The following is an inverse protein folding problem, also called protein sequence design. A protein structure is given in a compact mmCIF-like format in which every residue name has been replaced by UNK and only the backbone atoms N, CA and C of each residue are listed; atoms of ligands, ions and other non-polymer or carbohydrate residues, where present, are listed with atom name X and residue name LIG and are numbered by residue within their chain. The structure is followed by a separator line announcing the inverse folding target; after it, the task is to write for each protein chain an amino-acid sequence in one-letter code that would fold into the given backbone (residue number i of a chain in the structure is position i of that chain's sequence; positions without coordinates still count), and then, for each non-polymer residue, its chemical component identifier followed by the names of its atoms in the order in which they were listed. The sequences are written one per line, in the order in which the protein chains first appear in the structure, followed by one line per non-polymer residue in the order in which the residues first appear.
data_IF_933264786366
#
_entry.id   IF_933264786366
#
_cell.length_a   1.000
_cell.length_b   1.000
_cell.length_c   1.000
_cell.angle_alpha   90.00
_cell.angle_beta   90.00
_cell.angle_gamma   90.00
#
_symmetry.space_group_name_H-M   'P 1'
#
loop_
_entity.id
_entity.type
_entity.pdbx_description
1 polymer ?
#
# COMPACT_ATOMS: atom_id res chain seq x y z
N UNK A 1 -40.64 -46.20 0.23
CA UNK A 1 -39.64 -47.09 -0.31
C UNK A 1 -39.22 -46.72 -1.66
N UNK A 2 -38.17 -46.92 -1.95
CA UNK A 2 -36.84 -46.34 -1.86
C UNK A 2 -36.45 -45.82 -2.10
N UNK A 3 -35.31 -44.93 -2.01
CA UNK A 3 -34.18 -44.79 -2.77
C UNK A 3 -33.56 -44.09 -3.97
N UNK A 4 -33.10 -43.52 -4.61
CA UNK A 4 -32.18 -43.13 -5.15
C UNK A 4 -31.20 -42.16 -4.48
N UNK A 5 -30.08 -42.89 -4.20
CA UNK A 5 -28.83 -42.58 -3.75
C UNK A 5 -28.05 -41.84 -4.43
N UNK A 6 -27.04 -40.83 -4.12
CA UNK A 6 -25.81 -39.84 -4.41
C UNK A 6 -25.02 -40.96 -5.06
N UNK A 7 -24.39 -40.39 -6.31
CA UNK A 7 -22.83 -40.02 -6.22
C UNK A 7 -22.75 -39.57 -7.98
N UNK A 8 -22.99 -38.51 -8.12
CA UNK A 8 -22.02 -37.73 -9.12
C UNK A 8 -21.01 -37.11 -8.79
N UNK A 9 -19.87 -37.41 -9.05
CA UNK A 9 -18.53 -37.07 -8.57
C UNK A 9 -18.08 -35.89 -8.11
N UNK A 10 -17.98 -35.38 -7.17
CA UNK A 10 -17.70 -33.91 -7.38
C UNK A 10 -15.92 -33.92 -7.69
N UNK A 11 -15.90 -33.38 -9.00
CA UNK A 11 -14.60 -33.15 -8.78
C UNK A 11 -13.87 -32.17 -7.88
N UNK A 12 -11.98 -33.05 -8.02
CA UNK A 12 -11.36 -32.57 -6.44
C UNK A 12 -10.76 -31.20 -6.93
N UNK A 13 -11.28 -30.52 -5.81
CA UNK A 13 -11.08 -28.85 -5.63
C UNK A 13 -9.57 -28.56 -4.90
N UNK A 14 -8.76 -29.78 -5.73
CA UNK A 14 -7.20 -30.55 -5.08
C UNK A 14 -6.08 -29.39 -4.86
N UNK A 15 -5.62 -28.71 -5.49
CA UNK A 15 -4.39 -28.13 -6.01
C UNK A 15 -4.61 -26.13 -6.59
N UNK A 16 -4.75 -26.50 -7.96
CA UNK A 16 -5.23 -25.10 -8.43
C UNK A 16 -5.55 -24.22 -6.89
N UNK A 17 -6.56 -24.46 -6.44
CA UNK A 17 -7.46 -23.59 -5.01
C UNK A 17 -6.71 -23.21 -4.53
N UNK A 18 -6.20 -24.26 -3.68
CA UNK A 18 -4.37 -24.43 -2.31
C UNK A 18 -3.80 -23.22 -2.56
N UNK A 19 -2.82 -23.17 -4.08
CA UNK A 19 -2.49 -22.19 -4.20
C UNK A 19 -2.68 -20.70 -4.86
N UNK A 20 -3.78 -20.45 -4.95
CA UNK A 20 -4.73 -19.41 -5.28
C UNK A 20 -4.56 -18.78 -3.75
N UNK A 21 -5.41 -19.77 -2.73
CA UNK A 21 -5.70 -19.67 -1.24
C UNK A 21 -4.65 -18.92 -0.72
N UNK A 22 -3.37 -19.83 -0.59
CA UNK A 22 -1.92 -19.83 -0.26
C UNK A 22 -1.18 -18.10 -1.03
N UNK A 23 -1.57 -17.67 -2.06
CA UNK A 23 -0.86 -16.73 -2.46
C UNK A 23 -2.12 -15.39 -2.13
N UNK A 24 -3.49 -15.63 -2.05
CA UNK A 24 -3.81 -14.53 -1.44
C UNK A 24 -3.63 -14.27 0.05
N UNK A 25 -3.56 -15.28 0.43
CA UNK A 25 -2.46 -15.18 2.43
C UNK A 25 -1.60 -14.48 2.51
N UNK A 26 -0.66 -14.75 1.75
CA UNK A 26 0.78 -14.44 1.88
C UNK A 26 0.44 -12.54 1.49
N UNK A 27 0.15 -12.60 0.30
CA UNK A 27 0.03 -11.02 -0.10
C UNK A 27 -1.08 -10.23 0.71
N UNK A 28 -1.91 -10.88 1.34
CA UNK A 28 -2.40 -10.11 3.10
C UNK A 28 -1.74 -9.87 3.93
N UNK A 29 -1.06 -11.20 4.26
CA UNK A 29 0.72 -11.06 5.40
C UNK A 29 1.30 -10.41 4.93
N UNK A 30 1.87 -9.60 3.55
CA UNK A 30 2.55 -8.60 3.43
C UNK A 30 1.70 -7.47 3.67
N UNK A 31 1.01 -6.72 3.04
CA UNK A 31 0.03 -5.64 4.08
C UNK A 31 -0.23 -5.54 5.56
N UNK A 32 -0.49 -6.61 5.70
CA UNK A 32 0.04 -6.93 7.55
C UNK A 32 1.19 -6.71 7.80
N UNK A 33 2.21 -7.40 7.67
CA UNK A 33 3.78 -6.66 7.46
C UNK A 33 4.04 -4.83 7.54
N UNK A 34 3.59 -4.26 6.56
CA UNK A 34 3.46 -3.17 6.10
C UNK A 34 2.65 -2.44 7.17
N UNK A 35 1.40 -2.30 7.48
CA UNK A 35 0.96 -2.01 8.81
C UNK A 35 1.56 -1.80 9.77
N UNK A 36 2.13 -2.97 10.34
CA UNK A 36 3.16 -3.30 11.47
C UNK A 36 4.34 -2.69 11.39
N UNK A 37 4.60 -2.31 10.11
CA UNK A 37 5.80 -1.54 10.10
C UNK A 37 5.56 -0.37 10.81
N UNK A 38 4.71 0.14 10.02
CA UNK A 38 4.10 1.43 10.19
C UNK A 38 3.93 2.04 12.14
N UNK A 39 3.22 1.05 12.33
CA UNK A 39 2.26 1.31 13.84
C UNK A 39 3.94 1.30 14.81
N UNK A 40 4.87 -0.12 14.08
CA UNK A 40 6.44 0.49 15.27
C UNK A 40 6.85 1.48 15.24
N UNK A 41 6.83 2.19 13.66
CA UNK A 41 8.10 3.17 13.40
C UNK A 41 6.80 4.74 14.05
N UNK A 42 5.47 4.77 14.39
CA UNK A 42 4.98 5.85 14.67
C UNK A 42 4.93 5.44 16.47
N UNK A 43 4.59 4.42 17.01
CA UNK A 43 4.74 3.92 18.78
C UNK A 43 5.92 3.64 19.32
N UNK A 44 7.06 2.66 18.70
CA UNK A 44 8.21 2.22 19.17
C UNK A 44 9.22 2.52 17.96
N UNK A 45 9.68 3.81 17.69
CA UNK A 45 11.08 4.22 16.64
C UNK A 45 11.87 3.30 17.03
N UNK A 46 12.66 2.75 15.91
CA UNK A 46 13.56 2.11 16.23
C UNK A 46 14.84 3.11 15.80
N UNK A 47 16.03 3.61 16.46
CA UNK A 47 16.72 4.45 16.17
C UNK A 47 17.39 3.64 15.04
N UNK A 48 18.13 4.70 14.06
CA UNK A 48 18.63 4.29 13.05
C UNK A 48 17.44 3.70 11.76
N UNK A 49 16.60 3.55 12.03
CA UNK A 49 15.58 3.26 11.20
C UNK A 49 14.17 3.96 11.11
N UNK A 50 13.40 4.53 9.62
CA UNK A 50 12.44 4.82 9.72
C UNK A 50 11.34 3.41 9.26
N UNK A 51 10.88 3.17 10.07
CA UNK A 51 9.87 1.80 9.79
C UNK A 51 8.95 2.34 9.45
N UNK A 52 7.99 3.48 9.72
CA UNK A 52 7.31 3.94 9.00
C UNK A 52 7.16 4.31 7.31
N UNK A 53 7.84 4.82 6.84
CA UNK A 53 8.28 4.99 5.43
C UNK A 53 8.53 3.56 4.45
N UNK A 54 9.36 2.86 5.30
CA UNK A 54 9.70 1.83 4.86
C UNK A 54 8.04 0.73 4.38
N UNK A 55 7.38 0.82 5.80
CA UNK A 55 6.17 -0.18 5.84
C UNK A 55 5.48 0.40 4.57
N UNK A 56 5.27 2.12 4.57
CA UNK A 56 3.76 2.80 3.22
C UNK A 56 4.47 2.42 1.73
N UNK A 57 6.08 2.28 2.02
CA UNK A 57 6.94 1.24 0.29
C UNK A 57 6.15 -0.02 0.31
N UNK A 58 6.37 -0.72 1.27
CA UNK A 58 6.05 -2.09 1.15
C UNK A 58 4.51 -2.16 0.31
N UNK A 59 3.24 -1.31 0.86
CA UNK A 59 1.96 -1.01 0.64
C UNK A 59 2.58 -0.66 -0.82
N UNK A 60 2.94 0.28 -1.41
CA UNK A 60 3.04 0.80 -2.76
C UNK A 60 3.91 -0.23 -3.91
N UNK A 61 4.58 -0.91 -3.41
CA UNK A 61 5.29 -2.09 -4.26
C UNK A 61 4.26 -3.11 -4.62
N UNK A 62 3.54 -3.65 -3.21
CA UNK A 62 2.44 -4.32 -3.12
C UNK A 62 1.26 -3.79 -3.97
N UNK A 63 0.68 -2.61 -3.83
CA UNK A 63 0.05 -1.99 -4.99
C UNK A 63 0.17 -2.20 -6.71
N UNK A 64 1.60 -2.03 -6.85
CA UNK A 64 2.03 -1.78 -8.44
C UNK A 64 1.58 -3.68 -8.80
N UNK A 65 2.28 -4.54 -8.06
CA UNK A 65 1.96 -5.54 -8.20
C UNK A 65 0.47 -6.11 -8.53
N UNK A 66 0.17 -5.98 -7.85
CA UNK A 66 -1.56 -6.13 -7.74
C UNK A 66 -2.28 -5.57 -9.15
N UNK A 67 -1.76 -4.02 -9.04
CA UNK A 67 -2.37 -3.28 -10.55
C UNK A 67 -2.09 -3.83 -11.63
N UNK A 68 -0.83 -4.40 -11.75
CA UNK A 68 -0.11 -5.06 -12.79
C UNK A 68 -1.24 -6.09 -13.31
N UNK A 69 -0.95 -6.94 -12.39
CA UNK A 69 -2.14 -7.80 -12.29
C UNK A 69 -3.32 -7.96 -12.64
N UNK A 70 -4.46 -7.30 -12.38
CA UNK A 70 -5.70 -6.81 -11.85
C UNK A 70 -5.77 -5.91 -13.35
N UNK A 71 -5.13 -4.64 -13.65
CA UNK A 71 -5.34 -4.15 -15.13
C UNK A 71 -4.71 -4.67 -15.89
N UNK A 72 -3.95 -5.59 -16.44
CA UNK A 72 -3.10 -5.57 -17.37
C UNK A 72 -2.76 -7.04 -17.62
N UNK A 73 -3.06 -8.00 -16.78
CA UNK A 73 -3.10 -9.31 -16.33
C UNK A 73 -4.25 -10.38 -17.11
N UNK A 74 -4.99 -9.77 -16.22
CA UNK A 74 -6.61 -10.12 -15.89
C UNK A 74 -7.99 -9.07 -16.92
N UNK A 75 -7.32 -7.96 -17.29
CA UNK A 75 -7.71 -7.20 -17.77
C UNK A 75 -9.41 -6.79 -16.91
N UNK A 76 -9.31 -6.66 -15.92
CA UNK A 76 -10.49 -6.75 -15.02
C UNK A 76 -10.97 -5.15 -15.62
N UNK A 77 -12.51 -5.02 -15.92
CA UNK A 77 -13.78 -4.16 -15.95
C UNK A 77 -13.39 -2.82 -15.19
N UNK A 78 -12.86 -1.50 -16.33
CA UNK A 78 -12.67 -0.71 -15.26
C UNK A 78 -14.06 -0.17 -14.55
N UNK A 79 -15.06 -0.38 -14.76
CA UNK A 79 -15.92 0.26 -14.10
C UNK A 79 -16.16 -0.81 -12.94
N UNK A 80 -15.99 -1.71 -13.17
CA UNK A 80 -16.13 -3.04 -11.66
C UNK A 80 -14.98 -2.12 -10.63
N UNK A 81 -13.35 -2.12 -11.24
CA UNK A 81 -12.28 -1.82 -10.45
C UNK A 81 -12.71 -0.83 -9.35
N UNK A 82 -12.98 0.68 -10.05
CA UNK A 82 -13.04 1.78 -9.50
C UNK A 82 -14.24 1.20 -8.56
N UNK A 83 -15.32 0.66 -9.01
CA UNK A 83 -16.76 0.33 -7.90
C UNK A 83 -15.75 -0.56 -6.33
N UNK A 84 -14.73 -1.67 -6.86
CA UNK A 84 -14.51 -2.17 -5.84
C UNK A 84 -13.42 -1.43 -4.69
N UNK A 85 -12.48 -0.53 -5.65
CA UNK A 85 -11.76 0.55 -4.84
C UNK A 85 -12.50 1.64 -4.16
N UNK A 86 -13.09 1.73 -4.53
CA UNK A 86 -14.30 2.99 -3.78
C UNK A 86 -15.33 2.52 -2.54
N UNK A 87 -15.53 1.35 -2.88
CA UNK A 87 -16.53 0.75 -1.70
C UNK A 87 -15.37 -0.04 -0.67
N UNK A 88 -14.26 0.02 -0.57
CA UNK A 88 -13.23 -0.39 0.06
C UNK A 88 -12.56 0.95 0.97
N UNK A 89 -12.19 2.44 -0.22
CA UNK A 89 -11.51 3.19 0.37
C UNK A 89 -12.87 4.60 1.08
N UNK A 90 -13.77 4.65 0.13
CA UNK A 90 -14.08 5.76 0.59
C UNK A 90 -15.05 6.05 1.69
N UNK A 91 -15.89 4.86 2.17
CA UNK A 91 -16.77 5.03 2.91
C UNK A 91 -15.72 5.07 4.29
N UNK A 92 -14.93 4.43 4.47
CA UNK A 92 -14.20 4.65 6.00
C UNK A 92 -13.48 5.64 5.78
N UNK A 93 -12.91 6.38 4.82
CA UNK A 93 -11.98 8.05 4.78
C UNK A 93 -13.32 8.68 5.26
N UNK A 94 -14.15 8.51 4.71
CA UNK A 94 -15.45 9.98 5.16
C UNK A 94 -15.51 9.74 6.03
N UNK A 95 -16.01 8.74 7.14
CA UNK A 95 -16.30 8.43 8.75
C UNK A 95 -15.06 9.34 9.33
N UNK A 96 -13.72 8.55 8.87
CA UNK A 96 -12.52 9.39 9.66
C UNK A 96 -12.33 10.52 9.55
N UNK A 97 -12.53 11.17 8.41
CA UNK A 97 -11.79 12.57 8.17
C UNK A 97 -13.07 13.32 9.10
N UNK A 98 -14.76 12.92 8.85
CA UNK A 98 -15.78 13.56 9.81
C UNK A 98 -15.20 13.39 11.45
N UNK A 99 -14.97 12.41 11.58
CA UNK A 99 -14.58 11.95 13.08
C UNK A 99 -13.74 12.42 13.86
N UNK A 100 -12.67 13.01 13.07
CA UNK A 100 -11.59 13.35 13.32
C UNK A 100 -11.54 14.68 13.30
N UNK A 101 -12.37 15.25 12.58
CA UNK A 101 -12.59 16.51 12.90
C UNK A 101 -13.04 16.99 13.52
N UNK A 102 -14.59 16.56 14.30
CA UNK A 102 -15.22 16.82 15.41
C UNK A 102 -14.09 16.61 16.63
N UNK A 103 -13.58 15.00 16.62
CA UNK A 103 -12.97 14.25 18.22
C UNK A 103 -11.88 15.51 18.06
N UNK A 104 -11.07 15.55 17.12
CA UNK A 104 -9.78 16.71 17.52
C UNK A 104 -10.30 18.31 17.44
N UNK A 105 -11.47 18.81 17.27
CA UNK A 105 -11.87 20.30 18.00
C UNK A 105 -11.34 20.59 19.25
N UNK A 106 -10.64 21.83 19.54
CA UNK A 106 -9.88 22.41 20.45
C UNK A 106 -8.78 21.56 21.09
N UNK A 107 -8.19 20.47 20.23
CA UNK A 107 -7.10 19.77 20.30
C UNK A 107 -5.56 20.92 19.80
N UNK A 108 -4.54 20.38 19.69
CA UNK A 108 -3.35 21.10 19.00
C UNK A 108 -2.92 20.47 17.81
N UNK A 109 -4.13 19.65 16.85
CA UNK A 109 -3.75 18.94 15.91
C UNK A 109 -5.00 18.90 15.40
N UNK A 110 -6.19 19.64 15.62
CA UNK A 110 -7.28 20.37 15.27
C UNK A 110 -7.13 21.11 13.69
N UNK A 111 -7.87 20.66 13.10
CA UNK A 111 -8.27 20.72 10.91
C UNK A 111 -9.33 21.64 10.89
N UNK A 112 -9.28 22.41 9.71
CA UNK A 112 -10.58 22.84 9.19
C UNK A 112 -11.37 22.10 7.99
N UNK A 113 -12.33 22.29 7.83
CA UNK A 113 -12.88 21.78 6.66
C UNK A 113 -12.36 22.09 4.99
N UNK A 114 -11.40 23.12 5.19
CA UNK A 114 -10.24 23.67 3.53
C UNK A 114 -9.74 21.95 3.67
N UNK A 115 -8.66 21.69 5.23
CA UNK A 115 -7.80 20.42 5.17
C UNK A 115 -8.74 18.78 4.86
N UNK A 116 -9.71 19.31 5.80
CA UNK A 116 -10.49 17.77 5.12
C UNK A 116 -10.98 17.50 4.03
N UNK A 117 -11.90 18.47 3.24
CA UNK A 117 -11.32 18.39 1.86
C UNK A 117 -10.64 17.92 0.35
N UNK A 118 -9.42 18.51 1.15
CA UNK A 118 -8.25 17.97 0.45
C UNK A 118 -7.86 16.43 0.90
N UNK A 119 -8.15 15.89 1.51
CA UNK A 119 -8.24 14.78 2.12
C UNK A 119 -8.92 13.68 1.08
N UNK A 120 -10.66 14.09 1.10
CA UNK A 120 -11.78 12.93 0.80
C UNK A 120 -11.29 13.32 -0.85
N UNK A 121 -10.92 14.82 -1.43
CA UNK A 121 -10.61 14.64 -3.08
C UNK A 121 -9.05 13.50 -3.13
N UNK A 122 -8.47 13.74 -2.72
CA UNK A 122 -6.74 12.56 -2.21
C UNK A 122 -5.92 13.72 -3.27
N UNK A 123 -6.37 15.07 -2.46
CA UNK A 123 -4.95 16.42 -3.05
C UNK A 123 -4.44 16.65 -1.77
N UNK A 124 -4.33 15.84 -0.98
CA UNK A 124 -4.02 16.49 0.36
C UNK A 124 -2.59 16.76 0.09
N UNK A 125 -1.34 15.47 -0.67
CA UNK A 125 -0.34 15.52 -0.93
C UNK A 125 0.32 16.76 -1.47
N UNK A 126 -0.40 17.54 -2.68
CA UNK A 126 0.27 18.69 -3.14
C UNK A 126 -0.23 19.84 -1.97
N UNK A 127 -1.96 19.91 -1.63
CA UNK A 127 -2.60 21.20 -0.45
C UNK A 127 -1.23 21.10 0.70
N UNK A 128 -1.02 20.11 1.27
CA UNK A 128 0.39 20.34 2.32
C UNK A 128 1.48 20.54 2.22
N UNK A 129 1.76 20.58 1.03
CA UNK A 129 2.97 20.79 0.49
C UNK A 129 2.92 22.67 0.54
N UNK A 130 1.91 23.02 -0.48
CA UNK A 130 1.58 24.82 -1.05
C UNK A 130 1.17 25.51 -0.51
N UNK A 131 0.32 24.82 0.03
CA UNK A 131 -0.73 25.30 1.44
C UNK A 131 -0.66 25.39 3.24
N UNK A 132 -0.50 24.66 3.56
CA UNK A 132 -0.63 24.21 5.00
C UNK A 132 -0.66 22.71 4.93
N UNK A 133 -0.20 22.30 6.28
CA UNK A 133 -0.03 21.00 7.01
C UNK A 133 -1.19 20.61 7.75
N UNK A 134 -1.63 19.80 8.07
CA UNK A 134 -3.01 19.22 8.98
C UNK A 134 -2.30 18.01 9.52
N UNK A 135 -1.76 18.06 10.72
CA UNK A 135 -0.69 17.38 11.25
C UNK A 135 -1.48 15.91 11.44
N UNK A 136 -2.67 15.89 11.95
CA UNK A 136 -3.92 14.84 11.72
C UNK A 136 -3.86 13.90 10.82
N UNK A 137 -3.47 14.71 9.20
CA UNK A 137 -3.83 14.36 8.36
C UNK A 137 -2.45 13.70 6.96
N UNK A 138 -1.42 13.91 8.18
CA UNK A 138 -0.24 14.01 7.25
C UNK A 138 -0.12 12.72 6.38
N UNK A 139 -0.59 11.12 7.25
CA UNK A 139 -0.31 10.21 6.46
C UNK A 139 -1.86 10.10 5.20
N UNK A 140 -2.24 10.74 4.89
CA UNK A 140 -3.18 10.66 3.74
C UNK A 140 -2.50 11.48 2.51
N UNK A 141 -1.00 11.71 2.57
CA UNK A 141 -0.14 11.67 1.22
C UNK A 141 0.02 10.77 0.58
N UNK A 142 0.29 9.78 1.59
CA UNK A 142 0.28 8.42 0.53
C UNK A 142 -0.65 7.83 -0.11
N UNK A 143 -1.94 8.08 0.37
CA UNK A 143 -3.00 7.22 -0.05
C UNK A 143 -3.69 7.98 -1.38
N UNK A 144 -3.28 9.32 -1.10
CA UNK A 144 -3.96 10.16 -2.12
C UNK A 144 -2.58 9.80 -3.75
N UNK A 145 -1.22 9.68 -3.15
CA UNK A 145 -0.55 8.83 -4.17
C UNK A 145 -0.61 7.75 -4.93
N UNK A 146 -1.30 6.73 -3.42
CA UNK A 146 -2.02 5.81 -4.19
C UNK A 146 -3.45 5.27 -5.86
N UNK A 147 -4.17 6.24 -4.83
CA UNK A 147 -5.25 6.92 -5.99
C UNK A 147 -4.95 7.07 -7.12
N UNK A 148 -3.96 8.86 -7.16
CA UNK A 148 -3.28 8.80 -8.27
C UNK A 148 -3.03 7.79 -9.69
N UNK A 149 -1.87 7.20 -9.14
CA UNK A 149 -1.73 5.52 -9.55
C UNK A 149 -2.57 4.51 -10.22
N UNK A 150 -3.45 4.70 -9.43
CA UNK A 150 -4.69 3.83 -10.12
C UNK A 150 -5.57 4.52 -10.89
N UNK A 151 -5.64 5.76 -11.11
CA UNK A 151 -6.09 7.03 -12.21
C UNK A 151 -4.95 6.09 -13.24
N UNK A 152 -4.14 6.60 -12.89
CA UNK A 152 -2.89 6.66 -14.44
C UNK A 152 -3.14 5.18 -14.67
N UNK A 153 -2.92 4.27 -13.82
CA UNK A 153 -2.37 2.82 -14.80
C UNK A 153 -4.26 2.49 -15.56
N UNK A 154 -5.12 2.67 -14.75
CA UNK A 154 -6.09 2.68 -15.59
C UNK A 154 -6.36 2.89 -16.86
N UNK A 155 -5.57 4.03 -17.07
CA UNK A 155 -5.68 5.00 -18.70
C UNK A 155 -4.78 4.52 -19.69
N UNK A 156 -3.28 4.07 -18.48
CA UNK A 156 -2.28 3.75 -19.36
C UNK A 156 -3.14 1.82 -20.07
N UNK A 157 -4.09 1.40 -19.03
CA UNK A 157 -4.46 0.27 -19.68
C UNK A 157 -4.95 0.24 -20.68
N UNK A 158 -6.22 1.89 -20.84
CA UNK A 158 -7.02 1.64 -21.92
C UNK A 158 -6.00 2.37 -23.35
N UNK A 159 -5.29 2.98 -23.42
CA UNK A 159 -4.65 3.96 -24.14
C UNK A 159 -3.35 3.08 -24.88
N UNK A 160 -2.59 2.09 -24.20
CA UNK A 160 -1.50 2.06 -24.33
C UNK A 160 -1.72 0.40 -24.85
N UNK A 161 -1.71 -0.02 -25.94
CA UNK A 161 -1.90 -1.33 -26.81
C UNK A 161 -0.68 -2.42 -26.30
N UNK A 162 -0.38 -3.15 -26.20
CA UNK A 162 0.58 -4.30 -26.10
C UNK A 162 1.03 -4.11 -24.70
N UNK A 163 1.62 -5.53 -24.08
CA UNK A 163 2.25 -5.51 -23.07
C UNK A 163 3.63 -5.16 -23.13
N UNK A 164 4.25 -5.13 -23.94
CA UNK A 164 5.54 -4.69 -24.12
C UNK A 164 5.98 -2.96 -24.02
N UNK A 165 5.02 -2.64 -25.02
CA UNK A 165 4.74 -1.04 -25.14
C UNK A 165 4.51 -0.25 -23.37
N UNK A 166 3.31 -0.93 -22.49
CA UNK A 166 2.81 -0.92 -21.28
C UNK A 166 4.49 -0.92 -20.45
N UNK A 167 5.12 -1.86 -20.15
CA UNK A 167 6.55 -2.11 -19.53
C UNK A 167 7.08 -0.98 -19.93
N UNK A 168 7.75 -0.75 -21.20
CA UNK A 168 8.59 -0.17 -21.43
C UNK A 168 8.31 1.66 -21.04
N UNK A 169 6.40 1.94 -20.77
CA UNK A 169 6.33 3.11 -20.55
C UNK A 169 6.16 3.19 -18.90
N UNK A 170 5.91 2.21 -18.26
CA UNK A 170 5.75 1.98 -16.66
C UNK A 170 7.49 1.95 -16.19
N UNK A 171 8.49 1.33 -16.96
CA UNK A 171 10.06 1.79 -16.36
C UNK A 171 10.18 2.84 -17.16
N UNK A 172 9.96 3.70 -17.92
CA UNK A 172 10.14 4.95 -18.46
C UNK A 172 9.79 5.59 -17.30
N UNK A 173 8.34 6.20 -16.55
CA UNK A 173 8.04 6.89 -15.66
C UNK A 173 8.60 5.91 -14.61
N UNK A 174 8.79 5.36 -14.42
CA UNK A 174 9.46 4.78 -12.73
C UNK A 174 10.68 5.78 -12.90
N UNK A 175 12.11 5.60 -13.70
CA UNK A 175 12.98 6.29 -13.92
C UNK A 175 12.84 7.98 -13.97
N UNK A 176 11.54 8.16 -15.14
CA UNK A 176 11.69 9.72 -14.96
C UNK A 176 11.61 10.23 -13.37
N UNK A 177 10.70 9.79 -12.64
CA UNK A 177 10.17 9.77 -11.37
C UNK A 177 10.73 9.98 -10.57
N UNK A 178 11.76 9.17 -10.26
CA UNK A 178 13.12 8.64 -9.23
C UNK A 178 13.85 9.21 -10.17
N UNK A 179 14.38 9.63 -11.15
CA UNK A 179 14.82 11.19 -11.68
C UNK A 179 14.91 12.59 -11.11
N UNK A 180 13.37 12.56 -10.76
CA UNK A 180 12.62 14.30 -10.21
C UNK A 180 12.99 13.89 -9.08
N UNK A 181 12.68 13.10 -8.20
CA UNK A 181 12.71 13.15 -6.92
C UNK A 181 14.68 13.26 -6.55
N UNK A 182 16.03 12.73 -7.44
CA UNK A 182 16.81 13.05 -7.02
C UNK A 182 17.19 14.46 -7.48
N UNK A 183 16.43 14.57 -8.15
CA UNK A 183 17.10 16.34 -8.87
C UNK A 183 16.37 17.05 -7.68
N UNK A 184 15.03 16.77 -6.78
CA UNK A 184 14.36 17.96 -6.31
C UNK A 184 15.13 17.69 -4.98
N UNK A 185 16.04 16.66 -4.33
CA UNK A 185 16.74 16.70 -3.09
C UNK A 185 17.94 17.41 -3.18
N UNK A 186 18.77 16.65 -4.28
CA UNK A 186 20.35 17.01 -4.68
C UNK A 186 20.32 18.05 -5.36
N UNK A 187 19.75 18.49 -6.49
CA UNK A 187 20.39 19.94 -7.05
C UNK A 187 19.23 21.12 -6.36
N UNK A 188 17.99 20.77 -6.23
CA UNK A 188 17.03 22.02 -6.03
C UNK A 188 17.05 21.67 -4.36
N UNK A 189 17.81 21.26 -3.61
CA UNK A 189 17.65 21.61 -2.47
C UNK A 189 16.18 21.62 -1.13
N UNK A 190 15.23 20.51 -2.02
CA UNK A 190 14.02 20.70 -1.43
C UNK A 190 14.44 19.75 -0.36
N UNK A 191 13.28 20.10 0.52
CA UNK A 191 13.24 19.34 2.12
C UNK A 191 12.65 17.70 1.96
N UNK A 192 12.18 17.24 2.90
CA UNK A 192 11.72 15.47 2.73
C UNK A 192 10.23 15.43 2.54
N UNK A 193 9.31 16.27 2.95
CA UNK A 193 8.28 16.24 2.38
C UNK A 193 7.76 16.88 0.71
N UNK A 194 8.70 18.17 0.66
CA UNK A 194 8.09 18.78 -0.54
C UNK A 194 8.71 17.63 -1.99
N UNK A 195 9.60 17.33 -1.40
CA UNK A 195 10.64 16.17 -2.66
C UNK A 195 9.56 14.74 -2.47
N UNK A 196 9.37 14.20 -1.40
CA UNK A 196 8.70 12.96 -1.11
C UNK A 196 7.26 12.82 -1.51
N UNK A 197 6.50 13.56 -0.93
CA UNK A 197 4.77 13.47 -0.43
C UNK A 197 4.59 14.31 -2.27
N UNK A 198 5.28 14.06 -3.56
CA UNK A 198 5.16 14.52 -4.45
C UNK A 198 4.15 12.56 -5.31
N UNK A 199 3.62 13.01 -5.74
CA UNK A 199 3.22 11.62 -7.07
C UNK A 199 3.82 11.38 -8.12
N UNK A 200 4.25 12.73 -8.98
CA UNK A 200 5.60 13.11 -9.89
C UNK A 200 6.86 12.22 -9.67
N UNK A 201 6.97 12.18 -7.56
CA UNK A 201 8.10 11.52 -7.70
C UNK A 201 7.92 9.97 -7.51
N UNK A 202 6.90 10.07 -6.43
CA UNK A 202 7.00 8.85 -5.45
C UNK A 202 6.00 8.09 -6.18
N UNK A 203 4.85 7.80 -7.53
CA UNK A 203 4.61 6.71 -8.37
C UNK A 203 5.26 5.99 -8.72
N UNK A 204 7.15 5.62 -8.59
CA UNK A 204 8.14 4.89 -8.91
C UNK A 204 7.75 3.71 -8.22
N UNK A 205 7.53 3.79 -7.06
CA UNK A 205 7.49 2.50 -6.56
C UNK A 205 6.25 1.35 -7.09
N UNK A 206 4.92 2.15 -7.23
CA UNK A 206 4.45 1.63 -8.19
C UNK A 206 4.52 0.84 -9.33
N UNK A 207 4.64 2.10 -9.88
CA UNK A 207 4.80 1.52 -11.50
C UNK A 207 5.95 0.76 -11.91
N UNK A 208 7.17 1.12 -10.86
CA UNK A 208 8.34 -0.16 -11.44
C UNK A 208 7.70 -1.60 -11.00
N UNK A 209 7.02 -1.69 -9.75
CA UNK A 209 6.28 -3.57 -9.15
C UNK A 209 5.49 -3.65 -10.71
N UNK A 210 5.08 -2.59 -10.88
CA UNK A 210 4.33 -3.04 -11.95
C UNK A 210 4.56 -3.82 -13.29
N UNK A 211 5.61 -2.87 -13.89
CA UNK A 211 6.57 -3.81 -14.97
C UNK A 211 7.14 -4.66 -14.45
N UNK A 212 7.54 -4.89 -13.08
CA UNK A 212 8.54 -6.64 -13.02
C UNK A 212 7.16 -7.13 -12.78
N UNK A 213 6.17 -7.62 -12.63
CA UNK A 213 5.04 -7.80 -12.59
C UNK A 213 4.65 -8.79 -13.89
N UNK A 214 4.95 -7.46 -14.64
CA UNK A 214 4.22 -7.49 -16.48
C UNK A 214 5.49 -8.40 -16.84
N UNK A 215 6.70 -8.23 -16.69
CA UNK A 215 7.99 -8.73 -17.02
C UNK A 215 7.82 -10.66 -17.10
N UNK A 216 7.34 -10.64 -15.66
CA UNK A 216 7.11 -11.76 -14.74
C UNK A 216 6.26 -12.75 -15.68
N UNK A 217 4.62 -12.11 -15.52
CA UNK A 217 3.83 -12.70 -16.49
C UNK A 217 4.16 -13.30 -18.00
N UNK A 218 5.08 -12.79 -18.79
CA UNK A 218 5.26 -12.77 -20.21
C UNK A 218 6.47 -13.75 -20.25
N UNK A 219 7.00 -14.07 -18.91
CA UNK A 219 8.32 -15.18 -19.08
C UNK A 219 9.25 -14.32 -19.11
N UNK A 220 9.59 -12.87 -19.20
CA UNK A 220 10.59 -12.06 -19.67
C UNK A 220 11.42 -12.23 -18.32
N UNK A 221 11.63 -12.34 -17.02
CA UNK A 221 12.07 -12.00 -16.14
C UNK A 221 13.25 -12.96 -15.94
N UNK A 222 14.27 -12.60 -15.84
CA UNK A 222 15.53 -13.09 -15.91
C UNK A 222 15.81 -14.19 -14.82
N UNK A 223 16.15 -15.70 -15.12
CA UNK A 223 16.30 -16.76 -14.66
C UNK A 223 16.66 -16.11 -13.22
N UNK A 224 17.74 -15.56 -12.98
CA UNK A 224 18.13 -15.16 -11.75
C UNK A 224 17.50 -15.06 -10.67
N UNK A 225 16.62 -13.98 -11.36
CA UNK A 225 15.47 -13.16 -10.01
C UNK A 225 14.45 -14.19 -9.73
N UNK A 226 14.81 -15.30 -10.52
CA UNK A 226 13.08 -16.63 -10.11
C UNK A 226 14.19 -17.42 -8.78
N UNK A 227 15.33 -17.10 -8.52
CA UNK A 227 16.00 -18.02 -7.64
C UNK A 227 15.05 -17.74 -5.64
N UNK A 228 14.52 -18.74 -5.13
CA UNK A 228 13.81 -18.70 -3.81
C UNK A 228 14.85 -17.80 -3.17
N UNK A 229 16.06 -17.53 -2.88
CA UNK A 229 16.75 -16.23 -1.70
C UNK A 229 16.79 -14.85 -2.39
N UNK A 230 16.33 -14.30 -3.46
CA UNK A 230 16.26 -13.15 -4.28
C UNK A 230 15.00 -12.47 -3.42
N UNK A 231 13.54 -12.64 -2.96
CA UNK A 231 12.89 -12.10 -2.17
C UNK A 231 13.95 -11.58 -0.97
N UNK A 232 13.71 -12.95 0.00
CA UNK A 232 14.59 -11.75 0.94
C UNK A 232 15.83 -11.41 0.94
N UNK A 233 17.00 -11.83 0.07
CA UNK A 233 17.83 -10.76 -0.32
C UNK A 233 17.39 -9.47 -0.90
N UNK A 234 16.95 -9.23 -1.57
CA UNK A 234 16.36 -7.61 -1.73
C UNK A 234 15.66 -7.34 -0.66
N UNK A 235 14.85 -7.88 0.04
CA UNK A 235 14.07 -7.37 1.02
C UNK A 235 15.42 -6.77 2.40
N UNK A 236 16.02 -7.72 2.09
CA UNK A 236 17.05 -7.43 3.36
C UNK A 236 18.01 -6.28 2.54
N UNK A 237 18.17 -6.58 1.41
CA UNK A 237 19.11 -5.41 0.58
C UNK A 237 18.45 -3.86 0.69
N UNK A 238 17.03 -3.58 0.49
CA UNK A 238 15.95 -2.80 0.53
C UNK A 238 16.00 -1.96 2.43
N UNK A 239 15.40 -2.65 3.18
CA UNK A 239 16.16 -2.43 4.71
C UNK A 239 17.28 -1.80 4.74
N UNK A 240 18.06 -2.06 4.21
CA UNK A 240 19.76 -1.94 4.92
C UNK A 240 20.06 -0.09 3.72
N UNK A 241 19.77 0.02 2.81
CA UNK A 241 18.76 1.30 2.13
C UNK A 241 18.04 1.92 2.63
N UNK A 242 17.41 1.68 3.76
CA UNK A 242 16.42 2.54 4.00
C UNK A 242 16.93 3.08 5.57
N UNK A 243 18.35 2.93 6.15
CA UNK A 243 18.43 3.16 7.43
C UNK A 243 19.22 4.80 7.40
N UNK A 244 18.97 5.42 9.01
CA UNK A 244 19.28 7.00 8.52
C UNK A 244 20.21 7.45 7.75
N UNK A 245 21.66 6.60 7.81
CA UNK A 245 22.59 7.53 7.55
C UNK A 245 22.78 7.42 5.62
N UNK A 246 21.74 6.74 5.09
CA UNK A 246 21.60 6.84 3.77
C UNK A 246 20.94 7.89 3.30
N UNK A 247 21.15 8.77 2.58
CA UNK A 247 20.47 9.64 1.49
C UNK A 247 19.20 9.68 0.86
N UNK A 248 18.29 10.12 1.18
CA UNK A 248 16.42 9.87 0.93
C UNK A 248 16.55 9.64 -0.60
N UNK A 249 17.01 10.25 -1.67
CA UNK A 249 17.49 9.82 -2.84
C UNK A 249 17.62 8.26 -3.10
N UNK A 250 18.97 8.16 -2.79
CA UNK A 250 19.33 6.59 -2.47
C UNK A 250 18.06 5.60 -2.40
N UNK A 251 17.20 5.59 -1.43
CA UNK A 251 16.24 5.18 -1.02
C UNK A 251 14.85 4.60 -2.34
N UNK A 252 14.78 5.53 -2.71
CA UNK A 252 14.14 5.76 -3.89
C UNK A 252 14.37 5.38 -5.33
N UNK A 253 15.96 5.69 -5.26
CA UNK A 253 16.83 5.02 -6.94
C UNK A 253 17.04 3.60 -6.15
N UNK A 254 17.65 3.06 -5.22
CA UNK A 254 17.90 1.51 -5.49
C UNK A 254 16.87 0.62 -4.14
N UNK A 255 16.42 1.81 -3.12
CA UNK A 255 15.42 0.69 -1.93
C UNK A 255 14.22 0.08 -2.80
N UNK A 256 13.80 1.12 -3.59
CA UNK A 256 12.28 1.01 -4.24
C UNK A 256 12.33 -0.15 -5.48
N UNK A 257 13.39 -0.27 -6.56
CA UNK A 257 13.60 -1.41 -7.17
C UNK A 257 13.70 -2.62 -6.83
N UNK A 258 14.62 -2.84 -5.41
CA UNK A 258 14.81 -4.01 -4.35
C UNK A 258 13.69 -4.31 -3.80
N UNK A 259 12.64 -3.20 -3.44
CA UNK A 259 11.46 -3.38 -2.69
C UNK A 259 10.53 -4.29 -3.78
N UNK A 260 10.37 -3.76 -4.99
CA UNK A 260 9.47 -4.04 -5.93
C UNK A 260 9.85 -5.19 -6.57
N UNK A 261 11.31 -6.04 -6.84
CA UNK A 261 11.54 -6.95 -6.73
C UNK A 261 11.41 -8.16 -5.40
N UNK A 262 11.81 -7.71 -4.31
CA UNK A 262 11.57 -8.46 -3.47
C UNK A 262 9.74 -9.03 -3.24
N UNK A 263 8.66 -8.16 -3.40
CA UNK A 263 7.58 -8.24 -3.28
C UNK A 263 7.13 -9.36 -4.60
N UNK A 264 7.75 -9.16 -6.27
CA UNK A 264 7.16 -9.89 -7.29
C UNK A 264 8.14 -11.63 -7.06
N UNK A 265 8.84 -11.34 -6.61
CA UNK A 265 10.06 -12.29 -6.31
C UNK A 265 9.24 -13.62 -4.93
N UNK A 266 8.20 -13.01 -4.16
CA UNK A 266 7.62 -13.96 -3.55
C UNK A 266 7.01 -15.00 -3.90
N UNK A 267 6.48 -15.16 -5.21
CA UNK A 267 6.21 -16.03 -5.52
C UNK A 267 7.34 -17.49 -6.18
N UNK A 268 8.18 -17.81 -5.86
CA UNK A 268 9.18 -18.34 -5.97
C UNK A 268 10.01 -18.66 -5.08
N UNK A 269 9.68 -17.58 -3.84
CA UNK A 269 10.43 -17.57 -2.31
C UNK A 269 10.04 -19.47 -1.75
N UNK A 270 10.96 -19.70 -0.99
CA UNK A 270 10.79 -21.25 -0.31
C UNK A 270 9.68 -21.28 0.76
N UNK A 271 9.08 -22.50 0.96
CA UNK A 271 7.82 -22.02 1.72
C UNK A 271 7.93 -21.48 3.49
N UNK A 272 9.29 -21.26 3.69
CA UNK A 272 9.34 -20.51 5.15
C UNK A 272 8.34 -19.05 5.24
N UNK A 273 9.14 -18.26 4.33
CA UNK A 273 8.66 -16.98 4.01
C UNK A 273 7.43 -16.50 3.89
N UNK A 274 6.46 -17.31 2.72
CA UNK A 274 5.22 -17.94 2.48
C UNK A 274 4.54 -18.50 3.48
N UNK A 275 4.54 -19.07 4.69
CA UNK A 275 4.25 -19.61 5.41
C UNK A 275 3.78 -18.81 6.54
N UNK A 276 5.45 -17.93 7.24
CA UNK A 276 5.14 -16.74 8.22
C UNK A 276 4.26 -15.95 7.66
N UNK A 277 3.76 -15.11 6.02
CA UNK A 277 2.91 -13.92 5.61
C UNK A 277 2.05 -14.57 5.78
N UNK A 278 1.88 -16.44 5.64
CA UNK A 278 0.28 -16.16 5.59
C UNK A 278 -0.28 -17.20 6.81
N UNK A 279 0.85 -16.66 7.87
CA UNK A 279 0.27 -16.72 9.16
C UNK A 279 -1.12 -15.82 9.79
N UNK A 280 -1.79 -16.77 10.34
CA UNK A 280 -3.06 -16.01 10.97
C UNK A 280 -3.18 -14.41 11.11
N UNK A 281 -2.16 -13.90 12.40
CA UNK A 281 -1.87 -13.01 13.33
C UNK A 281 -1.34 -11.89 11.75
N UNK A 282 -1.02 -12.27 10.94
CA UNK A 282 -0.30 -11.18 9.42
C UNK A 282 -1.58 -11.08 8.65
N UNK A 283 -2.25 -12.13 8.10
CA UNK A 283 -3.23 -11.80 7.26
C UNK A 283 -4.54 -11.05 7.98
N UNK A 284 -4.68 -11.08 9.21
CA UNK A 284 -5.74 -10.48 10.16
C UNK A 284 -5.09 -9.08 10.19
N UNK A 285 -3.63 -8.48 10.29
CA UNK A 285 -3.68 -7.17 10.36
C UNK A 285 -3.55 -6.68 8.68
N UNK A 286 -3.61 -7.45 7.79
CA UNK A 286 -3.81 -7.23 6.32
C UNK A 286 -5.33 -6.73 6.11
N UNK A 287 -6.25 -7.77 7.00
CA UNK A 287 -7.34 -7.38 6.36
C UNK A 287 -7.55 -6.11 7.01
N UNK A 288 -7.07 -6.02 8.31
CA UNK A 288 -7.55 -4.40 8.77
C UNK A 288 -6.41 -3.35 8.80
N UNK A 289 -5.66 -3.56 7.83
CA UNK A 289 -4.89 -2.41 7.52
C UNK A 289 -5.25 -1.64 7.08
N UNK A 290 -5.94 -1.06 6.14
CA UNK A 290 -6.56 0.05 5.98
C UNK A 290 -7.21 1.09 7.16
N UNK A 291 -8.26 0.45 7.64
CA UNK A 291 -8.68 1.18 8.88
C UNK A 291 -7.14 1.48 9.36
N UNK A 292 -6.62 0.65 10.14
CA UNK A 292 -5.54 0.67 10.97
C UNK A 292 -4.56 2.20 10.59
N UNK A 293 -4.63 1.78 9.20
CA UNK A 293 -3.95 3.17 8.73
C UNK A 293 -4.28 5.03 8.55
N UNK A 294 -5.67 4.80 8.73
CA UNK A 294 -6.34 5.88 8.60
C UNK A 294 -6.02 6.04 10.36
N UNK A 295 -6.96 5.35 11.21
CA UNK A 295 -6.64 5.53 12.37
C UNK A 295 -5.43 5.75 12.79
N UNK A 296 -4.51 5.51 12.89
CA UNK A 296 -3.19 5.40 13.50
C UNK A 296 -2.55 6.77 14.06
N UNK A 297 -2.98 8.14 12.87
CA UNK A 297 -1.93 9.02 12.59
C UNK A 297 -2.27 10.16 14.21
N UNK A 298 -3.63 10.33 13.75
CA UNK A 298 -3.75 11.59 15.41
C UNK A 298 -3.35 10.81 16.61
N UNK A 299 -3.03 10.02 17.00
CA UNK A 299 -2.92 8.89 18.09
C UNK A 299 -1.13 9.21 18.18
N UNK A 300 -0.56 9.21 16.93
CA UNK A 300 0.66 8.77 16.90
C UNK A 300 1.00 10.58 17.21
N UNK A 301 0.45 11.61 16.73
CA UNK A 301 0.45 13.36 17.07
C UNK A 301 0.60 13.34 18.28
N UNK A 302 0.24 12.60 19.03
CA UNK A 302 -0.77 13.01 20.98
C UNK A 302 1.01 11.99 21.11
N UNK A 303 1.69 10.87 20.94
CA UNK A 303 3.22 10.47 21.22
C UNK A 303 4.03 11.05 20.93
N UNK A 304 4.21 11.64 19.97
CA UNK A 304 4.96 12.31 18.97
C UNK A 304 5.35 13.96 19.57
N UNK A 305 3.98 14.58 19.76
CA UNK A 305 4.15 15.92 19.59
C UNK A 305 4.23 16.56 21.47
N UNK A 306 3.17 16.00 22.02
CA UNK A 306 2.93 15.73 23.53
C UNK A 306 3.11 14.88 24.12
N UNK A 307 4.49 13.52 24.00
CA UNK A 307 5.31 12.71 24.63
C UNK A 307 4.08 11.62 25.51
N UNK A 308 3.02 11.52 25.30
CA UNK A 308 1.72 10.99 25.77
C UNK A 308 2.46 9.15 25.63
N UNK A 309 2.30 8.48 26.48
CA UNK A 309 2.63 7.16 26.49
C UNK A 309 2.08 6.06 24.90
N UNK A 310 3.05 5.53 24.42
CA UNK A 310 2.64 5.14 23.10
C UNK A 310 1.24 3.43 23.25
N UNK A 311 1.73 2.50 24.23
CA UNK A 311 0.94 1.90 24.61
C UNK A 311 -0.75 1.82 24.94
N UNK A 312 -1.09 2.88 25.47
CA UNK A 312 -2.55 3.11 25.42
C UNK A 312 -3.22 4.02 24.11
N UNK A 313 -1.96 4.66 23.51
CA UNK A 313 -2.64 5.27 22.05
C UNK A 313 -2.85 4.04 20.97
N UNK A 314 -1.94 3.43 21.18
CA UNK A 314 -1.51 1.98 20.38
C UNK A 314 -3.00 1.33 20.79
N UNK A 315 -3.30 1.00 21.93
CA UNK A 315 -4.85 0.47 21.82
C UNK A 315 -5.75 1.13 21.24
N UNK A 316 -5.83 2.64 21.76
CA UNK A 316 -7.01 3.07 21.15
C UNK A 316 -7.34 3.06 19.50
N UNK A 317 -6.28 3.51 18.84
CA UNK A 317 -5.55 3.00 17.46
C UNK A 317 -6.36 2.03 17.30
N UNK A 318 -6.23 0.57 17.86
CA UNK A 318 -6.58 -0.80 17.22
C UNK A 318 -8.42 -0.88 17.63
N UNK A 319 -9.07 -0.22 18.91
CA UNK A 319 -10.11 -0.04 18.71
C UNK A 319 -11.08 1.06 18.01
N UNK A 320 -10.62 1.97 17.73
CA UNK A 320 -10.85 2.75 17.07
C UNK A 320 -11.34 2.38 15.41
N UNK A 321 -10.03 1.36 15.28
CA UNK A 321 -9.83 1.05 13.62
C UNK A 321 -10.21 0.08 13.43
N UNK A 322 -10.71 -0.99 14.80
CA UNK A 322 -11.74 -2.12 14.66
C UNK A 322 -12.98 -2.06 14.47
N UNK A 323 -13.45 -1.20 15.35
CA UNK A 323 -15.17 -0.38 15.21
C UNK A 323 -15.17 0.20 13.71
N UNK A 324 -14.33 0.89 13.23
CA UNK A 324 -14.52 1.61 12.09
C UNK A 324 -14.19 0.01 10.94
N UNK A 325 -13.99 -0.82 11.08
CA UNK A 325 -13.85 -2.07 9.90
C UNK A 325 -14.71 -3.10 10.02
N UNK A 326 -15.31 -3.21 11.18
CA UNK A 326 -16.26 -3.99 11.20
C UNK A 326 -17.38 -2.91 11.41
N UNK A 327 -17.87 -2.13 11.75
CA UNK A 327 -19.25 -1.16 11.64
C UNK A 327 -19.61 -0.48 10.27
N UNK A 328 -18.11 0.26 9.51
CA UNK A 328 -18.12 0.85 8.46
C UNK A 328 -17.70 -0.03 7.09
N UNK A 329 -16.35 0.20 7.19
CA UNK A 329 -15.88 -0.71 5.80
C UNK A 329 -16.34 -2.12 5.23
N UNK A 330 -16.80 -2.66 6.05
CA UNK A 330 -16.58 -4.27 5.92
C UNK A 330 -18.11 -3.93 5.48
N UNK A 331 -19.53 -3.73 6.39
CA UNK A 331 -20.53 -3.46 5.68
C UNK A 331 -21.05 -2.41 4.31
N UNK A 332 -20.47 -1.52 4.43
CA UNK A 332 -20.04 -0.61 2.90
C UNK A 332 -19.31 -1.10 1.80
N UNK A 333 -18.50 -2.44 2.08
CA UNK A 333 -17.78 -2.67 0.88
C UNK A 333 -18.60 -4.24 0.13
N UNK A 334 -19.49 -4.32 1.31
CA UNK A 334 -20.52 -5.82 0.90
C UNK A 334 -21.59 -5.11 0.56
N UNK A 335 -22.10 -4.38 0.44
CA UNK A 335 -23.49 -3.61 0.58
C UNK A 335 -23.06 -2.46 -0.83
N UNK A 336 -21.90 -1.80 -1.26
CA UNK A 336 -21.55 -1.25 -2.43
C UNK A 336 -21.17 -2.39 -3.55
N UNK A 337 -20.60 -3.69 -3.06
CA UNK A 337 -20.09 -4.45 -4.48
C UNK A 337 -21.52 -5.44 -4.73
N UNK A 338 -22.26 -5.08 -3.69
CA UNK A 338 -23.70 -6.16 -4.20
C UNK A 338 -24.65 -4.61 -5.04
N UNK A 339 -24.75 -3.79 -4.69
CA UNK A 339 -26.55 -2.91 -5.02
C UNK A 339 -25.57 -1.38 -6.00
N UNK A 340 -24.43 -1.43 -6.31
CA UNK A 340 -24.10 -0.33 -7.38
C UNK A 340 -23.43 -0.93 -8.93
#
# INVERSE_FOLDING_TARGET
MTDISATAGVLPRTTADKAARTRLAYLDGWRGLSIALVLIGHFFPVPGINLGVLGVEFFFVLSGRLMGEILFIERFPLKKFFKRRFSRIYPALLVFVIAAMIGLSGTFIAFKWKAALTALTFTYNYAGILINRAGALDHIWSLAIEEHSYVILALISVVVSGRGNVVRLLVALSVLAMANGAISYWVLGMDYETSYWRTDVHIASILLSAAICLLKADGRLPAFFRNRHVALGAAAGAVLLFLDPVPTPVHYLLGVPLLALAVNALDFAGGYLTGLLSSRPMVMLGLWSYSLYLWQQPFYKFVYDRGVTPIPMLAAVFACALASYYIVEKPARGWLNRNW
#
